data_IF_471730181005
#
_entry.id   IF_471730181005
#
_cell.length_a   1.000
_cell.length_b   1.000
_cell.length_c   1.000
_cell.angle_alpha   90.00
_cell.angle_beta   90.00
_cell.angle_gamma   90.00
#
_symmetry.space_group_name_H-M   'P 1'
#
loop_
_entity.id
_entity.type
_entity.pdbx_description
1 polymer ?
#
# COMPACT_ATOMS: atom_id res chain seq x y z
N UNK A 1 0.46 16.57 -20.23
CA UNK A 1 1.01 15.61 -20.87
C UNK A 1 2.39 15.04 -20.72
N UNK A 2 2.27 14.32 -19.15
CA UNK A 2 3.10 14.08 -18.11
C UNK A 2 3.11 12.61 -17.35
N UNK A 3 1.66 12.40 -17.59
CA UNK A 3 1.25 11.06 -16.75
C UNK A 3 1.66 9.89 -17.72
N UNK A 4 1.67 9.92 -18.73
CA UNK A 4 2.35 8.86 -20.03
C UNK A 4 3.34 8.66 -19.68
N UNK A 5 4.48 9.97 -19.17
CA UNK A 5 5.80 9.61 -19.64
C UNK A 5 5.98 9.00 -18.35
N UNK A 6 5.04 9.59 -17.19
CA UNK A 6 5.63 8.80 -15.79
C UNK A 6 5.19 6.82 -15.81
N UNK A 7 4.07 6.98 -16.68
CA UNK A 7 3.65 5.24 -17.17
C UNK A 7 4.73 4.55 -17.17
N UNK A 8 5.42 5.42 -19.10
CA UNK A 8 6.65 4.69 -19.34
C UNK A 8 8.16 4.78 -18.84
N UNK A 9 8.29 5.22 -17.62
CA UNK A 9 9.64 5.28 -16.84
C UNK A 9 8.98 4.64 -15.57
N UNK A 10 7.65 4.14 -15.46
CA UNK A 10 7.44 3.16 -14.68
C UNK A 10 7.59 1.40 -15.30
N UNK A 11 7.25 1.97 -16.47
CA UNK A 11 7.65 0.12 -17.43
C UNK A 11 9.05 0.45 -16.93
N UNK A 12 9.69 1.24 -17.51
CA UNK A 12 11.36 1.26 -17.06
C UNK A 12 11.76 0.81 -15.80
N UNK A 13 11.06 1.19 -14.60
CA UNK A 13 11.17 0.41 -13.13
C UNK A 13 10.89 -0.65 -13.32
N UNK A 14 9.69 -1.18 -13.75
CA UNK A 14 9.23 -2.74 -13.78
C UNK A 14 10.14 -3.66 -14.69
N UNK A 15 11.03 -2.75 -15.19
CA UNK A 15 12.50 -3.84 -16.46
C UNK A 15 13.35 -3.73 -15.33
N UNK A 16 13.68 -2.24 -14.60
CA UNK A 16 14.60 -2.65 -13.59
C UNK A 16 14.45 -3.36 -12.70
N UNK A 17 13.29 -3.70 -12.10
CA UNK A 17 12.93 -4.80 -11.12
C UNK A 17 12.98 -6.46 -12.03
N UNK A 18 13.27 -6.47 -13.17
CA UNK A 18 13.54 -7.59 -13.76
C UNK A 18 15.03 -7.79 -13.96
N UNK A 19 16.11 -6.48 -13.77
CA UNK A 19 17.08 -6.43 -14.28
C UNK A 19 18.07 -7.21 -12.89
N UNK A 20 18.39 -8.00 -12.81
CA UNK A 20 19.52 -8.92 -12.14
C UNK A 20 20.01 -8.37 -10.98
N UNK A 21 19.48 -8.97 -9.65
CA UNK A 21 20.07 -8.30 -8.35
C UNK A 21 21.39 -9.89 -8.04
N UNK A 22 22.22 -9.74 -8.05
CA UNK A 22 23.19 -10.79 -7.67
C UNK A 22 23.15 -11.02 -6.48
N UNK A 23 22.60 -10.02 -5.32
CA UNK A 23 23.12 -10.37 -4.05
C UNK A 23 21.67 -10.91 -2.93
N UNK A 24 21.68 -12.34 -3.81
CA UNK A 24 20.52 -13.11 -3.41
C UNK A 24 20.79 -14.71 -3.13
N UNK A 25 21.97 -15.16 -3.01
CA UNK A 25 22.61 -16.18 -2.60
C UNK A 25 23.20 -16.48 -1.44
N UNK A 26 22.89 -15.33 -0.05
CA UNK A 26 23.27 -15.68 0.67
C UNK A 26 22.59 -15.06 2.44
N UNK A 27 21.01 -15.64 2.65
CA UNK A 27 20.24 -15.55 3.31
C UNK A 27 19.34 -16.65 3.91
N UNK A 28 19.69 -17.60 3.52
CA UNK A 28 19.09 -18.71 4.16
C UNK A 28 18.82 -19.28 5.61
N UNK A 29 19.65 -18.32 6.47
CA UNK A 29 19.42 -18.36 8.13
C UNK A 29 19.16 -17.37 8.83
N UNK A 30 18.38 -16.46 8.11
CA UNK A 30 17.50 -14.83 8.47
C UNK A 30 15.96 -15.19 8.62
N UNK A 31 15.53 -16.14 7.98
CA UNK A 31 14.53 -15.61 7.02
C UNK A 31 13.32 -16.40 7.53
N UNK A 32 13.75 -17.30 8.72
CA UNK A 32 13.05 -18.44 10.17
C UNK A 32 12.48 -17.34 10.86
N UNK A 33 12.77 -15.94 11.02
CA UNK A 33 11.90 -15.47 12.46
C UNK A 33 11.16 -14.08 12.16
N UNK A 34 11.06 -14.20 10.90
CA UNK A 34 9.55 -13.41 10.68
C UNK A 34 8.42 -13.65 11.36
N UNK A 35 7.93 -13.53 12.37
CA UNK A 35 6.64 -13.80 13.21
C UNK A 35 5.89 -13.05 12.70
N UNK A 36 5.29 -13.59 11.57
CA UNK A 36 3.76 -13.09 10.50
C UNK A 36 2.98 -13.87 11.20
N UNK A 37 1.75 -12.93 11.30
CA UNK A 37 0.28 -13.21 11.75
C UNK A 37 -0.19 -14.47 11.29
N UNK A 38 -0.90 -15.26 12.11
CA UNK A 38 -1.50 -16.58 11.31
C UNK A 38 -2.51 -16.34 10.36
N UNK A 39 -2.57 -17.45 9.46
CA UNK A 39 -3.84 -17.34 8.54
C UNK A 39 -5.22 -17.12 8.85
N UNK A 40 -5.44 -17.68 9.88
CA UNK A 40 -6.58 -17.43 10.60
C UNK A 40 -7.23 -16.16 11.18
N UNK A 41 -6.20 -15.07 10.84
CA UNK A 41 -5.86 -13.74 11.16
C UNK A 41 -6.58 -13.02 9.67
N UNK A 42 -6.34 -13.51 9.19
CA UNK A 42 -7.04 -13.04 7.13
C UNK A 42 -8.66 -12.90 7.55
N UNK A 43 -9.27 -14.13 7.66
CA UNK A 43 -10.45 -13.95 7.30
C UNK A 43 -11.18 -13.12 9.12
N UNK A 44 -10.55 -12.73 9.65
CA UNK A 44 -10.76 -11.87 10.49
C UNK A 44 -10.92 -10.18 10.35
N UNK A 45 -9.75 -10.08 9.45
CA UNK A 45 -9.16 -8.67 9.10
C UNK A 45 -10.06 -8.13 7.95
N UNK A 46 -10.23 -9.12 7.11
CA UNK A 46 -11.32 -8.84 6.05
C UNK A 46 -12.93 -8.72 6.61
N UNK A 47 -13.39 -9.41 7.80
CA UNK A 47 -14.88 -9.28 8.66
C UNK A 47 -14.47 -8.06 9.29
N UNK A 48 -13.45 -7.45 9.56
CA UNK A 48 -13.50 -5.83 9.77
C UNK A 48 -12.99 -4.69 9.04
N UNK A 49 -12.89 -4.89 7.88
CA UNK A 49 -12.73 -4.31 7.08
C UNK A 49 -14.00 -3.89 5.96
N UNK A 50 -15.28 -5.20 6.40
CA UNK A 50 -16.18 -5.15 5.44
C UNK A 50 -17.16 -4.36 6.53
N UNK A 51 -16.84 -4.45 7.81
CA UNK A 51 -17.81 -3.32 8.74
C UNK A 51 -17.24 -2.00 8.87
N UNK A 52 -16.14 -1.83 8.43
CA UNK A 52 -15.75 -0.30 8.44
C UNK A 52 -16.59 0.64 7.06
N UNK A 53 -16.89 -0.13 5.93
CA UNK A 53 -17.28 0.11 4.64
C UNK A 53 -18.72 0.22 5.03
N UNK A 54 -19.60 -0.57 6.20
CA UNK A 54 -20.75 -0.54 6.46
C UNK A 54 -21.01 0.40 7.04
N UNK A 55 -20.02 1.10 7.68
CA UNK A 55 -20.24 2.16 8.73
C UNK A 55 -20.10 3.10 7.86
N UNK A 56 -19.41 3.40 6.97
CA UNK A 56 -19.02 4.70 5.88
C UNK A 56 -20.88 4.77 5.00
N UNK A 57 -21.02 3.45 4.62
CA UNK A 57 -22.57 3.40 4.15
C UNK A 57 -23.53 4.14 4.51
N UNK A 58 -23.47 3.39 6.16
CA UNK A 58 -24.46 3.89 7.09
C UNK A 58 -24.16 5.58 7.58
N UNK A 59 -23.49 5.99 7.49
CA UNK A 59 -22.71 7.53 8.15
C UNK A 59 -23.08 8.24 6.90
N UNK A 60 -23.15 8.03 5.52
CA UNK A 60 -23.55 8.77 3.93
C UNK A 60 -25.29 8.56 4.09
N UNK A 61 -26.02 7.61 4.90
CA UNK A 61 -27.04 7.70 4.70
C UNK A 61 -28.06 8.19 5.62
N UNK A 62 -27.08 8.67 6.48
CA UNK A 62 -27.38 9.72 7.61
C UNK A 62 -27.72 8.88 8.71
N UNK A 63 -28.09 8.30 8.87
CA UNK A 63 -28.45 7.13 10.15
C UNK A 63 -28.06 6.97 11.37
N UNK A 64 -27.08 7.83 11.36
CA UNK A 64 -26.17 7.84 12.56
C UNK A 64 -26.43 8.86 13.04
N UNK A 65 -26.20 9.54 14.17
CA UNK A 65 -26.64 11.13 15.24
C UNK A 65 -24.72 11.28 15.37
N UNK A 66 -24.04 10.55 15.03
CA UNK A 66 -22.35 11.14 14.93
C UNK A 66 -21.82 12.26 14.21
N UNK A 67 -21.04 12.84 14.78
CA UNK A 67 -20.42 14.02 14.42
C UNK A 67 -19.43 13.77 12.68
N UNK A 68 -19.89 14.26 11.93
CA UNK A 68 -19.38 13.28 10.24
C UNK A 68 -17.32 13.02 10.20
N UNK A 69 -17.17 14.62 10.95
CA UNK A 69 -15.79 14.85 10.74
C UNK A 69 -14.91 13.63 11.79
N UNK A 70 -15.59 13.60 13.15
CA UNK A 70 -14.70 12.34 13.90
C UNK A 70 -15.13 11.38 12.95
N UNK A 71 -16.33 10.40 12.41
CA UNK A 71 -16.56 9.57 11.67
C UNK A 71 -15.39 9.37 10.94
N UNK A 72 -15.25 10.52 10.01
CA UNK A 72 -14.59 10.71 8.98
C UNK A 72 -12.78 9.90 9.09
N UNK A 73 -12.49 10.57 10.02
CA UNK A 73 -11.09 10.30 10.43
C UNK A 73 -10.88 9.04 11.30
N UNK A 74 -12.11 8.97 12.36
CA UNK A 74 -11.88 7.42 12.84
C UNK A 74 -11.64 6.42 11.81
N UNK A 75 -12.80 6.80 10.61
CA UNK A 75 -12.88 5.26 9.70
C UNK A 75 -11.72 5.27 9.27
N UNK A 76 -11.15 6.07 8.63
CA UNK A 76 -9.69 6.44 7.57
C UNK A 76 -8.60 6.08 8.66
N UNK A 77 -8.04 6.47 9.87
CA UNK A 77 -7.41 5.67 10.93
C UNK A 77 -7.52 4.33 10.81
N UNK A 78 -8.27 3.67 11.36
CA UNK A 78 -9.06 2.41 11.25
C UNK A 78 -8.60 1.60 9.83
N UNK A 79 -9.53 2.09 8.77
CA UNK A 79 -8.90 1.23 7.82
C UNK A 79 -7.58 1.27 7.40
N UNK A 80 -7.06 2.45 7.93
CA UNK A 80 -4.95 2.20 7.78
C UNK A 80 -4.83 1.08 8.07
N UNK A 81 -4.98 1.35 9.61
CA UNK A 81 -4.39 0.00 10.56
C UNK A 81 -4.50 -1.51 9.81
N UNK A 82 -6.56 -1.70 9.69
CA UNK A 82 -6.97 -2.61 8.71
C UNK A 82 -5.84 -3.30 7.29
N UNK A 83 -5.48 -2.15 6.69
CA UNK A 83 -4.72 -2.28 5.50
C UNK A 83 -3.35 -3.02 6.33
N UNK A 84 -2.63 -2.50 7.22
CA UNK A 84 -1.23 -2.39 7.33
C UNK A 84 -1.39 -3.87 8.02
N UNK A 85 -2.35 -4.23 8.89
CA UNK A 85 -2.49 -6.11 9.49
C UNK A 85 -3.10 -6.70 8.41
N UNK A 86 -3.75 -6.44 7.06
CA UNK A 86 -3.85 -7.37 5.96
C UNK A 86 -2.17 -7.62 5.30
N UNK A 87 -1.60 -6.34 5.47
CA UNK A 87 -0.37 -6.50 4.56
C UNK A 87 0.67 -7.15 5.12
N UNK A 88 0.87 -7.27 6.74
CA UNK A 88 1.73 -8.31 7.52
C UNK A 88 1.09 -9.49 7.69
N UNK A 89 0.02 -10.10 7.50
CA UNK A 89 -0.57 -11.30 7.52
C UNK A 89 -0.10 -12.50 6.42
N UNK A 90 0.54 -13.63 7.52
CA UNK A 90 0.65 -15.04 6.82
C UNK A 90 -0.01 -15.62 5.55
N UNK A 91 0.43 -15.71 4.47
CA UNK A 91 -0.56 -16.31 3.18
C UNK A 91 -0.28 -17.82 3.89
N UNK A 92 -1.29 -18.49 3.11
CA UNK A 92 -1.45 -20.16 3.63
C UNK A 92 0.03 -21.34 3.07
N UNK A 93 0.47 -21.03 2.10
CA UNK A 93 1.35 -21.15 1.77
C UNK A 93 2.81 -20.47 1.68
N UNK A 94 3.58 -20.59 2.45
CA UNK A 94 4.44 -19.23 2.01
C UNK A 94 5.97 -19.89 1.67
N UNK A 95 6.82 -19.81 0.75
CA UNK A 95 7.63 -19.88 0.09
C UNK A 95 8.48 -18.73 0.53
N UNK A 96 10.06 -19.45 0.30
CA UNK A 96 11.10 -18.35 0.63
C UNK A 96 10.98 -17.13 -0.60
N UNK A 97 10.07 -17.23 -2.07
CA UNK A 97 10.24 -16.74 -2.71
C UNK A 97 8.93 -15.60 -2.81
N UNK A 98 7.57 -15.92 -2.00
CA UNK A 98 6.87 -15.24 -1.21
C UNK A 98 6.97 -14.35 -0.61
N UNK A 99 7.84 -14.65 0.80
CA UNK A 99 8.55 -13.61 1.35
C UNK A 99 9.83 -12.68 0.50
N UNK A 100 10.50 -12.99 -0.29
CA UNK A 100 11.38 -11.94 -1.25
C UNK A 100 10.31 -10.92 -2.03
N UNK A 101 8.97 -11.70 -2.71
CA UNK A 101 8.54 -10.55 -3.25
C UNK A 101 7.76 -9.57 -2.51
N UNK A 102 7.74 -10.17 -0.64
CA UNK A 102 6.76 -9.04 -0.04
C UNK A 102 7.40 -8.10 0.41
N UNK A 103 9.11 -8.47 0.49
CA UNK A 103 9.59 -7.42 1.03
C UNK A 103 10.10 -6.21 -0.36
N UNK A 104 10.19 -6.99 -1.55
CA UNK A 104 10.42 -5.91 -2.76
C UNK A 104 9.35 -5.32 -2.96
N UNK A 105 7.65 -5.61 -3.16
CA UNK A 105 6.78 -4.76 -3.04
C UNK A 105 6.64 -3.54 -2.01
N UNK A 106 7.19 -3.94 -0.81
CA UNK A 106 6.94 -2.83 0.69
C UNK A 106 8.43 -1.91 -0.06
N UNK A 107 9.32 -2.68 -0.35
CA UNK A 107 10.52 -1.30 -1.04
C UNK A 107 9.74 -0.55 -2.15
N UNK A 108 9.49 -0.70 -2.84
CA UNK A 108 9.01 -0.07 -3.69
C UNK A 108 7.44 0.75 -3.68
N UNK A 109 6.83 0.41 -2.25
CA UNK A 109 5.88 1.25 -2.29
C UNK A 109 6.50 2.41 -1.13
N UNK A 110 7.51 2.00 -0.87
CA UNK A 110 8.45 3.24 -0.21
C UNK A 110 8.84 3.97 -0.91
N UNK A 111 9.80 3.98 -1.86
CA UNK A 111 10.45 4.53 -2.66
C UNK A 111 9.15 5.29 -3.84
N UNK A 112 8.11 4.55 -3.98
CA UNK A 112 6.81 5.48 -4.45
C UNK A 112 6.35 6.64 -3.81
N UNK A 113 6.32 6.47 -2.45
CA UNK A 113 5.92 7.36 -1.68
C UNK A 113 6.71 8.22 -1.21
N UNK A 114 8.33 8.27 -1.48
CA UNK A 114 9.21 9.36 -1.32
C UNK A 114 8.82 10.41 -2.48
N UNK A 115 8.76 9.59 -3.48
CA UNK A 115 9.10 10.17 -5.50
C UNK A 115 7.56 10.92 -5.43
N UNK A 116 6.29 10.09 -4.85
CA UNK A 116 5.34 10.96 -4.55
C UNK A 116 4.92 12.23 -4.10
N UNK A 117 5.92 12.38 -2.98
CA UNK A 117 5.79 13.29 -2.05
C UNK A 117 7.19 14.74 -2.47
N UNK A 118 7.76 14.15 -3.07
CA UNK A 118 8.44 15.29 -4.30
C UNK A 118 8.35 15.71 -4.97
N UNK A 119 7.36 15.08 -5.49
CA UNK A 119 6.54 15.30 -7.45
C UNK A 119 5.63 15.90 -7.06
N UNK A 120 4.49 15.56 -6.23
CA UNK A 120 3.35 16.10 -5.73
C UNK A 120 3.27 17.69 -6.18
N UNK A 121 4.27 18.52 -5.66
CA UNK A 121 4.34 19.89 -5.33
C UNK A 121 4.46 20.25 -6.93
N UNK A 122 5.72 19.65 -7.30
CA UNK A 122 5.90 20.58 -9.21
C UNK A 122 4.75 19.59 -10.24
N UNK A 123 3.97 18.67 -9.97
CA UNK A 123 2.78 18.38 -10.53
C UNK A 123 1.43 19.83 -10.29
N UNK A 124 1.77 20.12 -9.01
CA UNK A 124 0.38 20.96 -8.90
C UNK A 124 0.35 22.41 -9.47
N UNK A 125 2.05 22.54 -9.48
CA UNK A 125 2.38 24.06 -9.76
C UNK A 125 2.03 24.09 -11.65
N UNK A 126 2.12 22.61 -12.49
CA UNK A 126 2.10 22.36 -13.88
C UNK A 126 0.97 22.51 -14.07
N UNK A 127 -0.26 22.10 -13.19
CA UNK A 127 -1.69 22.79 -13.30
C UNK A 127 -1.94 23.37 -13.12
N UNK A 128 -1.27 24.63 -12.75
CA UNK A 128 -1.88 26.31 -11.97
C UNK A 128 -2.42 26.22 -11.13
N UNK A 129 -1.87 25.13 -9.97
CA UNK A 129 -2.06 25.05 -8.51
C UNK A 129 -0.86 25.82 -7.89
N UNK A 130 -1.39 26.12 -6.67
CA UNK A 130 -0.70 26.76 -5.35
C UNK A 130 0.94 25.46 -5.10
N UNK A 131 1.67 26.09 -4.92
CA UNK A 131 2.72 25.34 -4.47
C UNK A 131 2.73 24.99 -3.07
N UNK A 132 1.49 24.47 -2.35
CA UNK A 132 0.82 23.95 -1.13
C UNK A 132 1.37 22.48 -1.11
N UNK A 133 2.52 22.65 0.17
CA UNK A 133 2.82 21.01 0.50
C UNK A 133 1.93 20.23 1.41
N UNK A 134 0.93 20.77 1.41
CA UNK A 134 -0.09 19.75 2.43
C UNK A 134 -0.68 18.66 2.19
N UNK A 135 0.36 17.47 1.35
CA UNK A 135 -0.53 16.59 1.69
C UNK A 135 -0.74 15.71 3.18
N UNK A 136 -2.26 15.48 3.35
CA UNK A 136 -2.34 14.88 4.40
C UNK A 136 -1.56 13.33 5.07
N UNK A 137 -0.83 13.66 5.80
CA UNK A 137 -0.08 12.40 6.03
C UNK A 137 -1.33 11.00 5.95
N UNK A 138 -2.11 10.94 6.04
CA UNK A 138 -3.70 9.77 6.00
C UNK A 138 -3.55 9.30 4.64
N UNK A 139 -3.33 9.99 3.44
CA UNK A 139 -3.44 10.43 1.91
C UNK A 139 -2.39 9.39 1.82
N UNK A 140 -1.11 10.23 2.13
CA UNK A 140 0.35 9.58 1.52
C UNK A 140 0.27 8.16 1.92
N UNK A 141 0.12 7.34 3.43
CA UNK A 141 0.14 6.15 3.97
C UNK A 141 -0.73 5.32 2.87
N UNK A 142 -2.22 5.80 2.71
CA UNK A 142 -2.97 5.17 1.94
C UNK A 142 -2.33 5.03 0.23
N UNK A 143 -1.71 5.82 -0.40
CA UNK A 143 -0.87 5.91 -1.61
C UNK A 143 -0.26 4.70 -1.71
N UNK A 144 0.74 4.61 -0.61
CA UNK A 144 2.00 4.20 -0.42
C UNK A 144 1.62 2.25 0.11
N UNK A 145 0.26 2.02 1.16
CA UNK A 145 -0.66 0.98 0.80
C UNK A 145 -0.97 0.09 0.15
N UNK A 146 -2.08 0.92 -1.04
CA UNK A 146 -2.76 0.49 -2.15
C UNK A 146 -1.48 0.62 -3.31
N UNK A 147 -0.22 1.23 -3.46
CA UNK A 147 0.69 0.72 -4.57
C UNK A 147 1.40 -0.50 -4.02
N UNK A 148 1.73 -0.73 -2.45
CA UNK A 148 2.30 -2.28 -2.21
C UNK A 148 1.35 -3.42 -2.57
N UNK A 149 -0.12 -3.25 -2.14
CA UNK A 149 -1.22 -4.67 -2.76
C UNK A 149 -0.95 -4.59 -4.45
N UNK A 150 -1.05 -3.55 -4.89
CA UNK A 150 -0.98 -3.50 -6.39
C UNK A 150 -0.15 -4.20 -7.11
N UNK A 151 1.63 -3.86 -6.56
CA UNK A 151 2.68 -4.45 -7.01
C UNK A 151 3.17 -5.71 -6.49
N UNK A 152 2.73 -6.00 -5.32
CA UNK A 152 2.34 -7.43 -4.40
C UNK A 152 1.49 -8.30 -5.46
N UNK A 153 0.48 -7.93 -5.92
CA UNK A 153 -0.47 -8.66 -6.82
C UNK A 153 0.14 -8.62 -8.31
N UNK A 154 0.02 -7.61 -9.32
CA UNK A 154 1.40 -7.62 -10.45
C UNK A 154 2.55 -8.86 -10.11
N UNK A 155 3.18 -8.88 -9.75
CA UNK A 155 4.62 -9.89 -8.89
C UNK A 155 4.25 -11.33 -9.01
N UNK A 156 2.69 -11.47 -8.14
CA UNK A 156 2.64 -12.74 -7.84
C UNK A 156 1.60 -13.48 -8.61
N UNK A 157 1.02 -12.54 -9.88
CA UNK A 157 0.47 -13.04 -10.87
C UNK A 157 1.75 -13.17 -12.25
N UNK A 158 3.00 -12.88 -11.86
CA UNK A 158 3.56 -12.86 -13.03
C UNK A 158 4.91 -14.09 -12.60
N UNK A 159 4.23 -14.55 -11.25
CA UNK A 159 5.14 -16.41 -11.13
C UNK A 159 4.14 -17.52 -12.06
#
# INVERSE_FOLDING_TARGET
MNFIWFLIKWKVYLLYCKVNFPILNKMNSIQKDIRLFPHTFKKKIYIVLLLLILIVVLSIAKLLPFDKELVKTFVANAFLVALLLLALTKDKDEDELTIRLRLKAFTSSFIYGVVLVIVSPYLNLLFGGDFLVEKSTTSLLFNMLFFYFYMFYLMKRSR
#
